data_IF_204314335441
#
_entry.id   IF_204314335441
#
_cell.length_a   1.000
_cell.length_b   1.000
_cell.length_c   1.000
_cell.angle_alpha   90.00
_cell.angle_beta   90.00
_cell.angle_gamma   90.00
#
_symmetry.space_group_name_H-M   'P 1'
#
loop_
_entity.id
_entity.type
_entity.pdbx_description
1 polymer ?
#
# COMPACT_ATOMS: atom_id res chain seq x y z
N UNK A 1 15.27 2.14 11.26
CA UNK A 1 15.72 2.91 10.38
C UNK A 1 14.71 4.28 10.59
N UNK A 2 13.42 4.16 9.72
CA UNK A 2 12.90 5.62 10.16
C UNK A 2 12.34 6.51 11.27
N UNK A 3 11.92 5.52 11.96
CA UNK A 3 11.72 5.92 13.61
C UNK A 3 13.01 6.09 14.50
N UNK A 4 13.90 5.43 14.25
CA UNK A 4 15.02 6.24 14.57
C UNK A 4 16.00 7.18 14.20
N UNK A 5 15.46 7.80 12.74
CA UNK A 5 15.70 9.21 12.46
C UNK A 5 14.68 10.26 12.36
N UNK A 6 13.58 9.87 13.07
CA UNK A 6 12.44 10.39 13.28
C UNK A 6 11.74 11.03 11.93
N UNK A 7 11.98 10.16 10.86
CA UNK A 7 10.97 10.42 9.39
C UNK A 7 9.77 9.91 9.74
N UNK A 8 9.08 11.43 9.21
CA UNK A 8 7.53 10.77 9.28
C UNK A 8 6.30 10.95 7.91
N UNK A 9 6.07 9.61 7.50
CA UNK A 9 5.60 9.47 6.24
C UNK A 9 4.09 8.42 6.34
N UNK A 10 3.49 9.10 5.17
CA UNK A 10 2.28 7.64 5.09
C UNK A 10 2.47 6.52 4.72
N UNK A 11 3.02 5.18 4.80
CA UNK A 11 3.50 4.33 4.83
C UNK A 11 2.34 3.32 4.35
N UNK A 12 1.95 2.84 3.14
CA UNK A 12 0.93 1.62 2.86
C UNK A 12 1.86 0.30 2.78
N UNK A 13 1.33 -0.68 3.64
CA UNK A 13 2.20 -2.43 3.85
C UNK A 13 1.42 -2.84 2.80
N UNK A 14 1.89 -3.53 1.53
CA UNK A 14 1.35 -4.06 0.49
C UNK A 14 2.01 -5.89 0.75
N UNK A 15 1.58 -6.81 0.73
CA UNK A 15 2.51 -8.02 1.46
C UNK A 15 1.49 -9.17 1.86
N UNK A 16 1.78 -10.10 2.41
CA UNK A 16 1.21 -11.12 3.15
C UNK A 16 0.48 -10.98 4.11
N UNK A 17 -0.83 -11.11 4.06
CA UNK A 17 -1.68 -11.03 5.44
C UNK A 17 -1.30 -11.96 6.37
N UNK A 18 -1.79 -11.25 7.60
CA UNK A 18 -1.37 -12.57 8.93
C UNK A 18 -2.82 -13.28 8.59
N UNK A 19 -2.74 -14.28 7.65
CA UNK A 19 -3.68 -15.70 8.00
C UNK A 19 -3.02 -16.61 6.99
N UNK A 20 -3.82 -17.86 6.77
CA UNK A 20 -3.67 -18.45 6.08
C UNK A 20 -4.13 -18.47 4.60
N UNK A 21 -3.26 -18.41 3.86
CA UNK A 21 -3.51 -19.17 2.45
C UNK A 21 -3.39 -19.87 1.75
N UNK A 22 -4.12 -20.52 0.85
CA UNK A 22 -4.26 -21.56 0.25
C UNK A 22 -2.84 -22.04 -0.87
N UNK A 23 -2.65 -23.08 -1.27
CA UNK A 23 -1.73 -23.43 -2.12
C UNK A 23 -2.02 -23.21 -3.97
N UNK A 24 -1.90 -22.57 -4.48
CA UNK A 24 -1.70 -22.20 -5.44
C UNK A 24 -0.57 -21.40 -6.51
N UNK A 25 -0.88 -21.11 -7.80
CA UNK A 25 0.14 -20.63 -8.41
C UNK A 25 0.90 -18.62 -7.77
N UNK A 26 2.40 -19.02 -8.24
CA UNK A 26 2.50 -17.47 -7.62
C UNK A 26 1.68 -16.53 -8.27
N UNK A 27 1.19 -16.33 -9.29
CA UNK A 27 0.35 -15.42 -9.97
C UNK A 27 -1.10 -15.05 -8.93
N UNK A 28 -2.05 -16.25 -8.69
CA UNK A 28 -3.02 -16.23 -8.03
C UNK A 28 -2.53 -15.88 -6.70
N UNK A 29 -1.77 -16.44 -5.81
CA UNK A 29 -1.19 -15.66 -4.41
C UNK A 29 -1.23 -14.30 -4.03
N UNK A 30 -0.53 -14.05 -5.17
CA UNK A 30 -0.20 -12.20 -5.28
C UNK A 30 -1.18 -11.68 -5.31
N UNK A 31 -2.29 -12.15 -6.17
CA UNK A 31 -3.79 -11.15 -6.37
C UNK A 31 -4.02 -11.86 -4.95
N UNK A 32 -4.27 -12.35 -4.73
CA UNK A 32 -5.54 -12.93 -3.70
C UNK A 32 -4.69 -12.21 -2.01
N UNK A 33 -3.49 -12.44 -2.45
CA UNK A 33 -2.49 -11.03 -1.36
C UNK A 33 -2.54 -9.70 -1.76
N UNK A 34 -2.95 -9.34 -2.77
CA UNK A 34 -3.12 -8.28 -3.05
C UNK A 34 -1.80 -7.00 -3.37
N UNK A 35 -0.57 -7.82 -3.55
CA UNK A 35 0.62 -7.13 -4.11
C UNK A 35 0.99 -7.63 -5.37
N UNK A 36 0.03 -7.94 -6.24
CA UNK A 36 0.35 -8.07 -7.88
C UNK A 36 0.56 -6.33 -8.33
N UNK A 37 1.19 -7.01 -9.72
CA UNK A 37 0.93 -5.35 -10.64
C UNK A 37 -0.16 -4.60 -10.55
N UNK A 38 -1.45 -5.44 -10.38
CA UNK A 38 -2.61 -4.16 -10.58
C UNK A 38 -2.73 -3.71 -9.22
N UNK A 39 -2.36 -4.06 -8.07
CA UNK A 39 -3.03 -3.72 -6.29
C UNK A 39 -2.08 -2.64 -6.78
N UNK A 40 -0.34 -2.95 -7.27
CA UNK A 40 0.38 -2.02 -6.98
C UNK A 40 0.15 -0.66 -7.16
N UNK A 41 0.04 -0.78 -8.62
CA UNK A 41 -0.64 0.43 -9.29
C UNK A 41 -1.65 1.18 -8.61
N UNK A 42 -2.90 0.38 -8.44
CA UNK A 42 -3.64 0.60 -7.34
C UNK A 42 -3.71 1.34 -6.26
N UNK A 43 -2.62 1.14 -5.49
CA UNK A 43 -2.19 1.48 -3.97
C UNK A 43 -1.49 2.80 -4.13
N UNK A 44 -0.86 2.95 -5.26
CA UNK A 44 0.19 4.31 -5.84
C UNK A 44 -0.90 5.28 -6.14
N UNK A 45 -1.92 4.91 -6.93
CA UNK A 45 -2.60 6.11 -7.72
C UNK A 45 -3.46 6.83 -6.45
N UNK A 46 -3.90 5.88 -5.52
CA UNK A 46 -4.41 5.53 -4.36
C UNK A 46 -3.93 7.08 -3.23
N UNK A 47 -2.37 6.49 -3.29
CA UNK A 47 -1.47 7.24 -2.30
C UNK A 47 -1.38 8.57 -3.06
N UNK A 48 -1.22 8.93 -3.97
CA UNK A 48 -1.18 10.05 -4.98
C UNK A 48 -2.48 11.06 -4.84
N UNK A 49 -3.36 10.50 -4.18
CA UNK A 49 -4.80 10.85 -4.82
C UNK A 49 -5.25 11.27 -3.46
N UNK A 50 -4.93 10.60 -2.45
CA UNK A 50 -4.65 10.97 -1.43
C UNK A 50 -4.24 12.14 -0.59
N UNK A 51 -2.99 12.67 -1.45
CA UNK A 51 -1.77 13.49 -1.01
C UNK A 51 -2.28 14.64 -1.91
N UNK A 52 -3.16 14.93 -2.62
CA UNK A 52 -3.62 16.18 -3.70
C UNK A 52 -4.86 16.47 -2.48
N UNK A 53 -5.92 15.62 -2.08
CA UNK A 53 -6.91 16.08 -1.24
C UNK A 53 -6.64 16.32 0.07
N UNK A 54 -5.27 15.90 0.67
CA UNK A 54 -4.70 16.91 1.85
C UNK A 54 -4.50 18.30 1.71
N UNK A 55 -3.52 18.15 0.66
CA UNK A 55 -3.04 19.59 -0.10
C UNK A 55 -4.16 20.66 0.25
N UNK A 56 -5.23 20.23 -0.39
CA UNK A 56 -6.24 21.17 -0.26
C UNK A 56 -7.11 21.29 0.68
N UNK A 57 -6.68 20.38 1.77
CA UNK A 57 -7.48 20.81 3.44
C UNK A 57 -6.71 21.65 4.12
N UNK A 58 -5.55 21.70 3.48
CA UNK A 58 -4.33 22.18 4.89
C UNK A 58 -4.14 23.72 4.79
N UNK A 59 -4.89 24.37 3.45
CA UNK A 59 -5.06 25.59 3.25
C UNK A 59 -6.15 26.31 3.62
N UNK A 60 -6.79 26.41 4.23
CA UNK A 60 -8.16 26.78 5.03
C UNK A 60 -8.37 27.02 6.58
#
# INVERSE_FOLDING_TARGET
FMADHGYHAQVRRLGIPDRFIEHGTQPELYTECGFDDQAVIAAVRELVAEKKGRSAKASA
#
